data_IF_154849241399
#
_entry.id   IF_154849241399
#
_cell.length_a   1.000
_cell.length_b   1.000
_cell.length_c   1.000
_cell.angle_alpha   90.00
_cell.angle_beta   90.00
_cell.angle_gamma   90.00
#
_symmetry.space_group_name_H-M   'P 1'
#
loop_
_entity.id
_entity.type
_entity.pdbx_description
1 polymer ?
#
# COMPACT_ATOMS: atom_id res chain seq x y z
N UNK A 1 7.29 8.40 7.12
CA UNK A 1 7.10 6.93 6.59
C UNK A 1 6.23 6.47 7.67
N UNK A 2 5.02 5.06 6.62
CA UNK A 2 3.97 4.46 7.45
C UNK A 2 4.57 3.35 7.59
N UNK A 3 4.13 2.79 8.48
CA UNK A 3 4.54 1.35 9.25
C UNK A 3 2.94 0.28 8.92
N UNK A 4 3.16 -0.59 8.43
CA UNK A 4 2.28 -1.55 8.46
C UNK A 4 2.37 -2.79 8.10
N UNK A 5 1.19 -3.88 7.78
CA UNK A 5 1.35 -5.54 7.49
C UNK A 5 0.17 -5.53 6.24
N UNK A 6 1.16 -6.42 5.29
CA UNK A 6 -0.08 -6.67 4.25
C UNK A 6 -1.06 -7.31 4.48
N UNK A 7 -1.92 -7.31 3.93
CA UNK A 7 -3.19 -8.25 4.39
C UNK A 7 -3.55 -9.12 2.63
N UNK A 8 -3.31 -8.54 1.62
CA UNK A 8 -3.60 -9.31 0.55
C UNK A 8 -2.70 -8.36 -0.77
N UNK A 9 -2.24 -9.28 -1.32
CA UNK A 9 -1.58 -8.85 -2.71
C UNK A 9 -2.18 -9.72 -4.10
N UNK A 10 -2.77 -8.77 -5.06
CA UNK A 10 -3.22 -9.39 -6.38
C UNK A 10 -2.13 -8.95 -7.42
N UNK A 11 -2.02 -9.55 -8.53
CA UNK A 11 -1.07 -9.74 -9.53
C UNK A 11 -2.14 -10.03 -10.78
N UNK A 12 -2.60 -8.73 -11.65
CA UNK A 12 -3.26 -8.47 -12.50
C UNK A 12 -2.77 -7.41 -13.61
N UNK A 13 -2.31 -7.70 -14.83
CA UNK A 13 -2.45 -6.10 -16.07
C UNK A 13 -1.19 -5.96 -15.70
N UNK A 14 0.27 -6.77 -15.60
CA UNK A 14 1.42 -6.88 -14.77
C UNK A 14 1.49 -5.42 -13.93
N UNK A 15 0.65 -4.71 -13.11
CA UNK A 15 0.65 -4.58 -11.84
C UNK A 15 0.53 -5.81 -10.56
N UNK A 16 1.28 -5.27 -9.55
CA UNK A 16 0.77 -5.79 -8.09
C UNK A 16 0.20 -4.69 -7.07
N UNK A 17 -1.29 -5.12 -7.10
CA UNK A 17 -2.07 -4.20 -5.85
C UNK A 17 -2.15 -5.01 -4.25
N UNK A 18 -1.54 -4.56 -3.92
CA UNK A 18 -1.19 -4.55 -2.48
C UNK A 18 -1.48 -3.58 -1.14
N UNK A 19 -3.04 -4.38 -0.83
CA UNK A 19 -3.24 -4.04 0.26
C UNK A 19 -2.70 -3.70 2.29
N UNK A 20 -2.54 -2.44 2.53
CA UNK A 20 -1.69 -2.39 3.67
C UNK A 20 -2.59 -2.21 4.79
N UNK A 21 -2.50 -2.84 5.75
CA UNK A 21 -2.92 -2.20 6.99
C UNK A 21 -2.15 -1.18 7.94
N UNK A 22 -2.77 -0.10 8.19
CA UNK A 22 -1.95 0.30 9.02
C UNK A 22 -3.09 1.07 10.41
N UNK A 23 -2.18 0.85 11.49
CA UNK A 23 -2.93 0.78 12.42
C UNK A 23 -3.30 2.85 12.72
N UNK A 24 -4.63 2.94 13.46
CA UNK A 24 -5.34 3.75 13.44
C UNK A 24 -6.35 4.23 11.90
N UNK A 25 -6.09 3.70 11.11
CA UNK A 25 -7.10 3.64 9.63
C UNK A 25 -7.55 2.20 10.01
N UNK A 26 -9.20 2.94 9.38
CA UNK A 26 -10.08 2.15 9.21
C UNK A 26 -9.82 1.48 7.89
N UNK A 27 -9.21 1.94 6.65
CA UNK A 27 -9.67 1.46 5.61
C UNK A 27 -7.91 1.25 5.28
N UNK A 28 -7.47 0.22 4.30
CA UNK A 28 -6.36 -0.02 4.79
C UNK A 28 -5.79 0.98 3.79
N UNK A 29 -4.25 1.14 3.03
CA UNK A 29 -4.03 1.76 2.42
C UNK A 29 -3.54 0.84 1.00
N UNK A 30 -3.85 1.68 -0.27
CA UNK A 30 -4.23 0.69 -1.49
C UNK A 30 -2.63 1.12 -2.14
N UNK A 31 -1.90 0.70 -2.36
CA UNK A 31 -0.65 0.34 -3.05
C UNK A 31 -0.25 -0.21 -4.45
N UNK A 32 0.21 0.42 -5.44
CA UNK A 32 0.41 -0.36 -6.69
C UNK A 32 1.64 0.16 -7.28
N UNK A 33 2.19 -1.16 -7.59
CA UNK A 33 3.68 -1.18 -8.09
C UNK A 33 3.80 -2.43 -9.57
N UNK A 34 4.56 -1.59 -10.21
CA UNK A 34 4.91 -2.20 -11.42
C UNK A 34 5.81 -3.52 -11.96
N UNK A 35 4.93 -4.69 -12.16
CA UNK A 35 5.67 -6.26 -12.07
C UNK A 35 5.18 -6.61 -10.81
N UNK A 36 5.49 -8.10 -10.24
CA UNK A 36 5.33 -8.58 -9.37
C UNK A 36 6.08 -8.26 -8.75
N UNK A 37 5.40 -8.42 -7.45
CA UNK A 37 6.27 -7.87 -6.15
C UNK A 37 6.76 -9.29 -5.14
N UNK A 38 7.55 -9.46 -4.74
CA UNK A 38 7.98 -9.93 -3.50
C UNK A 38 7.55 -10.07 -2.26
N UNK A 39 6.90 -9.09 -1.74
CA UNK A 39 5.88 -9.04 -0.44
C UNK A 39 4.51 -10.29 -0.90
N UNK A 40 4.43 -10.56 0.66
CA UNK A 40 3.20 -11.50 0.79
C UNK A 40 2.07 -10.96 1.89
N UNK A 41 1.26 -11.34 2.05
CA UNK A 41 0.23 -11.48 3.28
C UNK A 41 1.16 -11.77 4.72
N UNK A 42 0.80 -11.04 5.63
CA UNK A 42 1.38 -10.98 6.57
C UNK A 42 2.89 -10.50 7.02
N UNK A 43 3.23 -9.89 5.78
CA UNK A 43 4.83 -9.12 5.38
C UNK A 43 4.89 -7.69 6.16
N UNK A 44 5.71 -7.44 7.06
CA UNK A 44 5.72 -6.33 7.47
C UNK A 44 6.40 -4.88 6.46
N UNK A 45 5.87 -4.30 6.06
CA UNK A 45 6.50 -2.86 5.34
C UNK A 45 6.22 -2.00 5.55
N UNK A 46 7.02 -0.39 5.26
CA UNK A 46 6.72 0.72 5.24
C UNK A 46 6.51 1.34 3.84
N UNK A 47 5.42 2.40 4.22
CA UNK A 47 5.18 3.35 2.83
C UNK A 47 5.69 4.56 3.33
N UNK A 48 6.12 5.04 2.16
CA UNK A 48 6.59 6.22 1.71
C UNK A 48 6.08 7.17 0.75
N UNK A 49 6.03 8.01 0.57
CA UNK A 49 5.43 9.29 -1.08
C UNK A 49 6.18 10.57 -0.68
N UNK A 50 6.31 11.13 -1.69
CA UNK A 50 7.21 12.43 -1.53
C UNK A 50 5.43 13.44 -1.32
N UNK A 51 5.94 14.52 -0.33
CA UNK A 51 5.07 15.47 -0.36
C UNK A 51 3.92 15.68 -1.20
N UNK A 52 4.77 16.14 -2.27
CA UNK A 52 4.48 16.53 -3.29
C UNK A 52 3.61 15.97 -4.25
N UNK A 53 3.34 14.37 -3.95
CA UNK A 53 2.51 12.92 -4.62
C UNK A 53 1.27 13.35 -4.03
N UNK A 54 1.16 13.59 -2.60
CA UNK A 54 0.26 13.63 -1.87
C UNK A 54 -1.45 14.98 -2.25
N UNK A 55 -2.14 15.23 -2.24
CA UNK A 55 -3.54 15.75 -2.84
C UNK A 55 -4.33 15.85 -1.22
N UNK A 56 -5.01 17.12 -1.00
CA UNK A 56 -6.20 17.20 -0.04
C UNK A 56 -6.92 16.98 -0.63
N UNK A 57 -8.11 16.72 -0.51
CA UNK A 57 -9.58 16.11 -0.78
C UNK A 57 -10.23 17.28 0.39
N UNK A 58 -11.07 18.27 -0.11
CA UNK A 58 -12.08 18.67 1.16
C UNK A 58 -12.85 17.77 0.88
N UNK A 59 -13.43 17.79 2.45
CA UNK A 59 -15.23 17.12 2.92
C UNK A 59 -15.69 17.85 2.72
#
# INVERSE_FOLDING_TARGET
MLRGEVADVSFYGGISHISVLVAGRPVPVLVATQGATQVQAGSSVALTWAPEDGVLIPQ
#
